data_IF_799670011532
#
_entry.id   IF_799670011532
#
_cell.length_a   1.000
_cell.length_b   1.000
_cell.length_c   1.000
_cell.angle_alpha   90.00
_cell.angle_beta   90.00
_cell.angle_gamma   90.00
#
_symmetry.space_group_name_H-M   'P 1'
#
loop_
_entity.id
_entity.type
_entity.pdbx_description
1 polymer ?
#
# COMPACT_ATOMS: atom_id res chain seq x y z
N UNK A 1 19.29 13.81 -4.93
CA UNK A 1 19.00 13.12 -3.64
C UNK A 1 20.04 13.12 -2.66
N UNK A 2 20.05 12.99 -1.10
CA UNK A 2 21.13 12.80 -0.34
C UNK A 2 20.94 11.56 0.25
N UNK A 3 21.59 10.18 0.50
CA UNK A 3 21.08 8.88 0.85
C UNK A 3 20.90 8.85 2.26
N UNK A 4 21.33 9.68 2.82
CA UNK A 4 21.76 9.95 4.68
C UNK A 4 20.60 10.90 5.11
N UNK A 5 19.40 10.88 4.29
CA UNK A 5 18.47 11.78 4.69
C UNK A 5 17.02 11.03 5.65
N UNK A 6 17.24 9.37 5.46
CA UNK A 6 16.37 8.68 6.17
C UNK A 6 16.47 9.06 7.71
N UNK A 7 15.22 9.19 8.36
CA UNK A 7 15.25 10.16 9.67
C UNK A 7 15.65 11.42 9.94
N UNK A 8 15.85 12.08 8.55
CA UNK A 8 16.24 13.49 8.70
C UNK A 8 15.43 14.46 8.92
N UNK A 9 15.33 15.22 9.63
CA UNK A 9 14.57 16.56 10.40
C UNK A 9 14.11 17.40 9.10
N UNK A 10 12.84 17.56 7.96
CA UNK A 10 13.01 18.89 7.83
C UNK A 10 13.34 19.81 8.47
N UNK A 11 13.56 20.97 8.48
CA UNK A 11 13.29 22.18 9.48
C UNK A 11 13.04 23.38 8.24
N UNK A 12 12.24 24.07 8.85
CA UNK A 12 11.64 25.21 8.23
C UNK A 12 12.71 26.61 8.61
N UNK A 13 12.46 27.74 7.98
CA UNK A 13 13.15 28.96 8.28
C UNK A 13 12.70 29.47 9.60
N UNK A 14 11.79 29.16 10.03
CA UNK A 14 11.51 29.10 11.72
C UNK A 14 11.72 28.59 12.75
N UNK A 15 12.61 27.49 12.13
CA UNK A 15 13.39 26.35 12.98
C UNK A 15 12.32 25.18 13.73
N UNK A 16 10.80 25.39 13.14
CA UNK A 16 9.87 23.91 12.66
C UNK A 16 10.48 22.82 12.18
N UNK A 17 9.75 21.97 13.06
CA UNK A 17 9.71 20.91 12.23
C UNK A 17 8.70 20.48 11.17
N UNK A 18 8.88 20.80 9.77
CA UNK A 18 8.24 20.22 8.45
C UNK A 18 7.72 18.91 8.41
N UNK A 19 8.87 17.84 8.76
CA UNK A 19 8.97 16.83 8.18
C UNK A 19 9.94 15.88 8.63
N UNK A 20 9.80 14.55 8.33
CA UNK A 20 11.16 13.58 8.93
C UNK A 20 11.36 12.75 7.25
N UNK A 21 12.49 13.18 6.93
CA UNK A 21 12.73 12.42 5.78
C UNK A 21 12.72 10.97 5.73
N UNK A 22 12.23 9.89 4.47
CA UNK A 22 11.74 8.79 4.39
C UNK A 22 12.09 7.63 3.77
N UNK A 23 12.67 8.11 2.55
CA UNK A 23 12.91 7.14 1.13
C UNK A 23 13.74 8.50 -0.14
N UNK A 24 14.20 7.79 -0.79
CA UNK A 24 14.77 8.20 -2.11
C UNK A 24 13.78 8.05 -2.99
N UNK A 25 12.96 8.98 -4.17
CA UNK A 25 12.75 8.42 -4.91
C UNK A 25 13.58 8.74 -6.57
N UNK A 26 13.61 7.87 -7.14
CA UNK A 26 14.59 8.11 -8.50
C UNK A 26 13.84 8.61 -9.11
N UNK A 27 12.88 9.41 -9.12
CA UNK A 27 11.73 10.45 -10.12
C UNK A 27 10.17 10.71 -9.21
N UNK A 28 10.83 12.09 -8.60
CA UNK A 28 9.84 12.83 -8.36
C UNK A 28 8.54 13.50 -8.99
N UNK A 29 8.97 13.55 -10.38
CA UNK A 29 7.89 13.82 -11.55
C UNK A 29 7.49 13.07 -11.83
N UNK A 30 7.70 11.77 -11.87
CA UNK A 30 7.03 10.65 -12.80
C UNK A 30 5.71 10.84 -13.49
N UNK A 31 4.72 11.60 -12.88
CA UNK A 31 3.26 11.83 -12.96
C UNK A 31 3.28 13.07 -14.16
N UNK A 32 4.82 13.60 -14.73
CA UNK A 32 4.70 14.44 -15.60
C UNK A 32 5.43 13.96 -16.55
N UNK A 33 5.07 13.54 -17.92
CA UNK A 33 5.62 12.91 -18.97
C UNK A 33 6.70 12.84 -19.54
N UNK A 34 6.95 14.60 -19.34
CA UNK A 34 7.68 15.61 -20.80
C UNK A 34 8.55 16.10 -19.35
N UNK A 35 8.58 15.48 -18.30
CA UNK A 35 9.50 16.41 -17.16
C UNK A 35 10.68 15.16 -17.76
N UNK A 36 12.18 16.04 -17.39
CA UNK A 36 12.85 15.20 -16.77
C UNK A 36 13.29 14.38 -15.33
N UNK A 37 13.41 13.04 -15.92
CA UNK A 37 13.76 12.13 -14.68
C UNK A 37 14.72 12.90 -13.47
N UNK A 38 13.83 12.84 -11.97
CA UNK A 38 14.36 14.00 -11.54
C UNK A 38 14.56 13.21 -10.04
N UNK A 39 15.56 12.93 -9.39
CA UNK A 39 15.37 11.98 -8.31
C UNK A 39 15.65 12.85 -6.87
N UNK A 40 14.66 12.28 -5.88
CA UNK A 40 14.42 13.59 -4.66
C UNK A 40 14.42 12.50 -3.59
N UNK A 41 14.52 13.43 -2.36
CA UNK A 41 14.33 12.53 -1.14
C UNK A 41 12.89 13.21 -1.03
N UNK A 42 12.02 12.49 -0.37
CA UNK A 42 10.00 12.20 0.30
C UNK A 42 10.57 12.41 1.87
N UNK A 43 9.76 13.46 2.19
CA UNK A 43 9.84 13.93 3.56
C UNK A 43 8.22 13.18 3.99
N UNK A 44 7.91 12.85 5.20
CA UNK A 44 6.54 12.88 5.52
C UNK A 44 6.34 13.71 6.45
N UNK A 45 5.08 14.34 6.22
CA UNK A 45 4.56 15.62 6.69
C UNK A 45 4.75 15.07 8.50
N UNK A 46 4.99 16.40 9.38
CA UNK A 46 4.94 16.13 10.75
C UNK A 46 3.57 15.71 11.41
N UNK A 47 2.92 16.27 10.82
CA UNK A 47 1.55 16.69 11.11
C UNK A 47 0.53 15.59 11.03
N UNK A 48 1.30 14.24 10.54
CA UNK A 48 0.67 12.70 10.50
C UNK A 48 1.18 12.29 11.70
N UNK A 49 1.87 12.48 12.66
CA UNK A 49 2.65 12.09 13.74
C UNK A 49 1.49 12.03 14.88
N UNK A 50 1.38 13.21 15.83
CA UNK A 50 0.28 13.84 16.43
C UNK A 50 -0.79 12.87 16.93
N UNK A 51 -1.70 12.57 15.60
CA UNK A 51 -2.81 11.42 15.68
C UNK A 51 -2.60 10.11 16.33
N UNK A 52 -1.33 9.42 15.74
CA UNK A 52 -0.89 8.63 16.00
C UNK A 52 0.16 8.17 17.15
N UNK A 53 0.69 9.03 17.88
CA UNK A 53 1.77 9.41 18.85
C UNK A 53 1.20 8.74 20.22
N UNK A 54 0.11 9.01 20.64
CA UNK A 54 -0.44 8.76 22.13
C UNK A 54 0.07 6.18 21.77
N UNK A 55 -0.73 6.06 20.49
CA UNK A 55 -1.07 4.64 20.28
C UNK A 55 0.41 4.13 20.23
N UNK A 56 1.12 4.89 19.54
CA UNK A 56 3.02 4.44 19.42
C UNK A 56 3.62 4.42 20.70
N UNK A 57 3.27 5.57 21.60
CA UNK A 57 3.75 5.44 22.79
C UNK A 57 3.46 4.11 23.62
N UNK A 58 2.01 4.09 24.07
CA UNK A 58 1.73 3.14 25.03
C UNK A 58 1.80 1.44 25.00
N UNK A 59 2.03 1.42 22.87
CA UNK A 59 2.19 0.13 22.21
C UNK A 59 2.79 -0.25 21.71
N UNK A 60 3.65 0.30 21.30
CA UNK A 60 4.37 0.60 20.13
C UNK A 60 4.30 0.16 18.58
N UNK A 61 3.07 0.40 18.23
CA UNK A 61 2.55 0.18 17.21
C UNK A 61 0.76 1.40 17.06
N UNK A 62 0.62 1.48 15.94
CA UNK A 62 -0.87 1.76 15.74
C UNK A 62 -1.77 1.09 16.27
N UNK A 63 -2.93 1.19 16.47
CA UNK A 63 -4.45 0.31 16.43
C UNK A 63 -4.96 -0.18 15.40
N UNK A 64 -5.00 0.78 14.55
CA UNK A 64 -5.62 0.57 12.56
C UNK A 64 -5.11 -0.31 12.34
N UNK A 65 -5.27 -1.37 11.93
CA UNK A 65 -4.63 -2.02 11.08
C UNK A 65 -5.48 -1.99 9.64
N UNK A 66 -4.73 -1.74 8.11
CA UNK A 66 -5.12 -2.19 7.19
C UNK A 66 -5.36 -3.50 7.16
N UNK A 67 -6.65 -3.38 6.31
CA UNK A 67 -7.14 -4.72 5.37
C UNK A 67 -5.77 -5.93 4.91
N UNK A 68 -5.20 -6.79 4.83
CA UNK A 68 -4.21 -7.67 4.11
C UNK A 68 -4.47 -8.28 3.20
N UNK A 69 -4.21 -8.43 1.50
CA UNK A 69 -5.41 -9.34 1.00
C UNK A 69 -4.12 -10.51 0.94
N UNK A 70 -2.61 -10.40 1.04
CA UNK A 70 -1.82 -11.19 0.45
C UNK A 70 -1.61 -11.38 -0.82
N UNK A 71 -1.78 -10.01 -1.55
CA UNK A 71 -1.48 -10.15 -2.94
C UNK A 71 -0.73 -8.69 -2.70
N UNK A 72 0.63 -9.13 -3.97
CA UNK A 72 1.50 -8.03 -4.58
C UNK A 72 0.97 -7.79 -6.05
N UNK A 73 0.23 -6.26 -6.05
CA UNK A 73 0.04 -5.73 -7.46
C UNK A 73 0.86 -4.79 -8.26
N UNK A 74 1.41 -4.95 -9.58
CA UNK A 74 1.43 -4.21 -9.88
C UNK A 74 1.03 -3.29 -11.35
N UNK A 75 1.88 -1.79 -11.04
CA UNK A 75 0.85 -1.16 -12.58
C UNK A 75 1.92 -1.19 -13.56
N UNK A 76 1.17 -1.62 -14.90
CA UNK A 76 1.72 -1.64 -16.05
C UNK A 76 0.84 -0.68 -17.64
N UNK A 77 1.24 -0.28 -17.76
CA UNK A 77 0.23 1.09 -19.08
C UNK A 77 -0.85 1.00 -18.54
N UNK A 78 -0.87 1.37 -17.41
CA UNK A 78 -2.54 1.66 -17.01
C UNK A 78 -3.50 0.86 -16.24
N UNK A 79 -2.88 -0.35 -16.45
CA UNK A 79 -3.61 -1.56 -15.56
C UNK A 79 -3.12 -1.97 -14.53
N UNK A 80 -3.79 -2.64 -13.26
CA UNK A 80 -3.33 -3.38 -12.42
C UNK A 80 -3.10 -4.78 -12.61
N UNK A 81 -1.89 -5.62 -12.47
CA UNK A 81 -2.09 -6.88 -12.83
C UNK A 81 -1.67 -7.05 -11.13
N UNK A 82 -2.09 -8.21 -10.92
CA UNK A 82 -1.51 -9.23 -9.68
C UNK A 82 0.16 -9.65 -10.05
N UNK A 83 0.72 -9.34 -9.49
CA UNK A 83 2.05 -10.00 -9.82
C UNK A 83 2.85 -10.82 -9.05
N UNK A 84 2.10 -11.18 -7.80
CA UNK A 84 2.33 -12.24 -6.88
C UNK A 84 1.07 -12.43 -6.21
N UNK A 85 0.79 -13.79 -5.59
CA UNK A 85 -0.08 -14.00 -3.94
C UNK A 85 1.27 -15.01 -3.65
N UNK A 86 0.96 -14.12 -2.15
CA UNK A 86 1.55 -14.62 -0.86
C UNK A 86 0.68 -16.38 -0.34
N UNK A 87 1.70 -17.01 -0.64
CA UNK A 87 1.18 -19.06 -0.59
C UNK A 87 0.37 -18.85 1.09
N UNK A 88 -0.93 -19.55 1.12
CA UNK A 88 -1.67 -19.50 1.71
C UNK A 88 -2.63 -18.25 2.11
N UNK A 89 -2.19 -17.42 2.27
CA UNK A 89 -2.68 -15.87 2.31
C UNK A 89 -4.47 -15.73 1.65
N UNK A 90 -4.90 -14.50 2.29
CA UNK A 90 -6.32 -14.28 1.56
C UNK A 90 -6.65 -14.29 0.26
N UNK A 91 -5.59 -13.73 -0.47
CA UNK A 91 -5.90 -13.63 -2.04
C UNK A 91 -5.76 -15.42 -2.37
N UNK A 92 -4.98 -15.59 -2.19
CA UNK A 92 -5.00 -17.42 -2.44
C UNK A 92 -6.02 -18.42 -2.24
N UNK A 93 -6.06 -18.32 -0.85
CA UNK A 93 -7.51 -19.21 -0.42
C UNK A 93 -8.87 -18.46 -0.95
N UNK A 94 -9.05 -17.22 -1.69
CA UNK A 94 -10.33 -16.91 -2.34
C UNK A 94 -10.11 -16.93 -4.09
N UNK A 95 -8.87 -17.58 -4.21
CA UNK A 95 -8.70 -18.01 -5.54
C UNK A 95 -8.21 -17.05 -6.96
N UNK A 96 -7.83 -16.26 -6.27
CA UNK A 96 -7.39 -14.92 -6.81
C UNK A 96 -5.87 -15.69 -7.56
N UNK A 97 -5.43 -15.53 -8.61
CA UNK A 97 -3.90 -16.10 -9.30
C UNK A 97 -3.13 -14.76 -9.68
N UNK A 98 -1.58 -15.29 -10.09
CA UNK A 98 -0.92 -15.11 -10.72
C UNK A 98 -1.36 -14.08 -11.78
N UNK A 99 -1.29 -13.08 -12.98
CA UNK A 99 -1.46 -12.06 -13.66
C UNK A 99 -3.06 -11.97 -14.26
N UNK A 100 -3.76 -12.18 -13.08
CA UNK A 100 -5.21 -11.36 -12.77
C UNK A 100 -5.04 -9.70 -13.20
N UNK A 101 -5.68 -9.53 -13.90
CA UNK A 101 -6.33 -7.86 -14.18
C UNK A 101 -7.31 -7.36 -12.82
N UNK A 102 -6.60 -6.56 -12.15
CA UNK A 102 -7.73 -5.98 -11.19
C UNK A 102 -8.51 -4.94 -11.86
N UNK A 103 -9.51 -4.74 -11.98
CA UNK A 103 -10.55 -3.92 -12.98
C UNK A 103 -11.70 -3.15 -11.78
N UNK A 104 -11.76 -3.53 -11.03
CA UNK A 104 -12.11 -3.08 -9.68
C UNK A 104 -12.55 -3.38 -8.30
N UNK A 105 -12.72 -2.65 -7.59
CA UNK A 105 -12.62 -3.05 -5.67
C UNK A 105 -14.04 -2.11 -5.81
N UNK A 106 -14.83 -3.30 -5.10
CA UNK A 106 -16.24 -2.95 -4.48
C UNK A 106 -17.42 -2.38 -5.56
N UNK A 107 -17.12 -3.09 -6.81
CA UNK A 107 -17.65 -2.20 -7.68
C UNK A 107 -17.39 -1.40 -8.83
N UNK A 108 -16.13 -0.52 -7.73
CA UNK A 108 -15.69 0.96 -8.11
C UNK A 108 -14.45 0.74 -8.87
N UNK A 109 -14.44 0.95 -10.58
CA UNK A 109 -13.32 0.97 -11.13
C UNK A 109 -11.92 1.49 -10.58
N UNK A 110 -10.93 0.73 -10.93
CA UNK A 110 -9.76 1.03 -10.57
C UNK A 110 -8.43 0.79 -10.97
N UNK A 111 -7.45 1.78 -11.73
CA UNK A 111 -6.26 1.36 -12.74
C UNK A 111 -4.65 1.48 -12.08
N UNK A 112 -4.68 1.86 -10.68
CA UNK A 112 -4.00 2.49 -10.35
C UNK A 112 -4.02 1.84 -9.04
N UNK A 113 -2.22 1.28 -8.18
CA UNK A 113 -2.32 0.65 -6.86
C UNK A 113 -2.28 1.75 -6.33
N UNK A 114 -2.33 2.95 -6.06
CA UNK A 114 -2.82 4.09 -5.51
C UNK A 114 -4.07 4.09 -5.16
N UNK A 115 -4.83 4.17 -6.24
CA UNK A 115 -6.37 4.03 -6.01
C UNK A 115 -6.73 2.65 -5.36
N UNK A 116 -6.52 1.92 -5.94
CA UNK A 116 -6.50 -0.24 -4.86
C UNK A 116 -6.47 0.10 -3.74
N UNK A 117 -5.16 0.91 -3.02
CA UNK A 117 -5.16 0.64 -2.07
C UNK A 117 -5.89 1.26 -1.22
N UNK A 118 -6.17 2.95 -1.79
CA UNK A 118 -7.54 3.46 -1.29
C UNK A 118 -8.70 2.71 -0.96
N UNK A 119 -9.04 2.34 -2.41
CA UNK A 119 -10.54 1.88 -2.45
C UNK A 119 -10.69 0.54 -1.36
N UNK A 120 -9.59 -0.17 -0.67
CA UNK A 120 -9.43 -1.29 0.11
C UNK A 120 -9.05 -0.71 1.18
N UNK A 121 -8.58 0.34 1.60
CA UNK A 121 -8.63 0.74 2.96
C UNK A 121 -10.13 1.34 3.09
N UNK A 122 -10.79 1.42 2.65
CA UNK A 122 -12.12 2.59 2.81
C UNK A 122 -13.02 1.18 3.02
N UNK A 123 -12.90 0.14 2.58
CA UNK A 123 -14.44 -0.59 3.39
C UNK A 123 -13.75 -1.21 5.03
N UNK A 124 -13.00 -0.72 5.75
CA UNK A 124 -13.19 -1.30 7.20
C UNK A 124 -11.35 -1.32 7.65
N UNK A 125 -11.31 -1.90 8.72
CA UNK A 125 -10.43 -2.82 9.29
C UNK A 125 -9.96 -4.12 8.94
N UNK A 126 -9.16 -4.42 9.01
CA UNK A 126 -8.63 -5.87 8.57
C UNK A 126 -9.72 -7.33 9.44
N UNK A 127 -9.97 -8.02 8.23
CA UNK A 127 -11.12 -9.00 8.39
C UNK A 127 -12.39 -8.41 7.84
N UNK A 128 -12.16 -7.76 7.42
CA UNK A 128 -13.54 -7.00 6.26
C UNK A 128 -13.40 -7.65 4.92
N UNK A 129 -14.35 -8.35 4.34
CA UNK A 129 -14.67 -8.84 2.99
C UNK A 129 -14.12 -7.87 2.12
N UNK A 130 -13.28 -8.08 0.91
CA UNK A 130 -13.05 -7.39 -0.12
C UNK A 130 -13.34 -7.49 -1.41
N UNK A 131 -14.89 -7.21 -1.98
CA UNK A 131 -14.68 -7.71 -2.94
C UNK A 131 -13.87 -6.63 -4.09
N UNK A 132 -13.47 -8.42 -4.99
CA UNK A 132 -12.51 -7.70 -6.72
C UNK A 132 -13.22 -8.18 -7.49
N UNK A 133 -13.74 -7.53 -8.42
CA UNK A 133 -13.72 -7.75 -9.89
C UNK A 133 -12.32 -7.70 -10.88
N UNK A 134 -12.30 -8.93 -11.30
CA UNK A 134 -10.76 -9.28 -12.04
C UNK A 134 -11.34 -9.36 -13.61
N UNK A 135 -10.12 -9.53 -14.60
CA UNK A 135 -10.20 -10.14 -15.84
C UNK A 135 -9.07 -11.18 -15.71
N UNK A 136 -9.57 -12.25 -15.77
CA UNK A 136 -8.82 -13.28 -16.32
C UNK A 136 -9.66 -14.47 -17.25
N UNK A 137 -8.46 -14.94 -18.23
CA UNK A 137 -9.15 -15.49 -19.51
C UNK A 137 -10.10 -14.93 -20.73
N UNK A 138 -9.90 -13.58 -20.34
CA UNK A 138 -10.84 -12.35 -21.18
C UNK A 138 -12.20 -12.78 -20.40
N UNK A 139 -12.77 -12.73 -19.02
CA UNK A 139 -13.35 -12.97 -18.75
C UNK A 139 -13.62 -12.11 -17.18
N UNK A 140 -14.93 -11.34 -16.85
CA UNK A 140 -14.73 -10.77 -15.82
C UNK A 140 -15.39 -12.21 -14.55
N UNK A 141 -14.22 -12.05 -13.79
CA UNK A 141 -14.67 -12.94 -12.27
C UNK A 141 -15.09 -11.94 -10.86
N UNK A 142 -15.60 -12.69 -10.55
CA UNK A 142 -15.66 -11.35 -8.88
C UNK A 142 -15.37 -12.32 -8.03
N UNK A 143 -14.34 -12.00 -6.92
CA UNK A 143 -13.54 -12.89 -5.88
C UNK A 143 -13.96 -11.75 -4.69
N UNK A 144 -14.65 -12.50 -3.84
CA UNK A 144 -14.72 -12.02 -2.39
C UNK A 144 -13.58 -12.42 -1.82
N UNK A 145 -12.77 -12.04 -0.84
CA UNK A 145 -11.54 -11.85 -0.24
C UNK A 145 -11.97 -11.64 1.07
N UNK A 146 -12.08 -11.84 2.12
CA UNK A 146 -12.17 -12.03 3.83
C UNK A 146 -10.43 -11.51 3.91
N UNK A 147 -10.17 -10.33 4.28
CA UNK A 147 -8.74 -9.65 4.71
C UNK A 147 -8.37 -10.06 5.54
N UNK A 148 -7.00 -10.14 6.04
CA UNK A 148 -6.43 -10.79 7.26
C UNK A 148 -5.36 -9.09 7.82
N UNK A 149 -5.51 -9.22 9.08
CA UNK A 149 -4.26 -8.32 9.63
C UNK A 149 -2.73 -8.73 9.55
N UNK A 150 -1.70 -7.94 8.88
CA UNK A 150 -0.93 -8.14 8.29
C UNK A 150 0.43 -8.87 9.02
N UNK A 151 0.24 -8.48 10.65
CA UNK A 151 1.23 -8.80 11.70
C UNK A 151 0.66 -10.27 11.94
N UNK A 152 -0.37 -10.78 12.04
CA UNK A 152 -0.97 -12.58 12.04
C UNK A 152 -0.02 -13.15 11.10
N UNK A 153 -0.38 -12.81 10.39
CA UNK A 153 0.84 -13.60 9.18
C UNK A 153 1.74 -13.68 9.28
N UNK A 154 2.86 -12.35 9.09
CA UNK A 154 4.21 -12.21 9.20
C UNK A 154 4.55 -13.41 10.47
N UNK A 155 3.90 -13.39 11.86
CA UNK A 155 4.60 -14.05 12.76
C UNK A 155 4.05 -15.83 12.77
N UNK A 156 3.92 -16.58 11.23
CA UNK A 156 4.17 -17.84 11.12
C UNK A 156 5.63 -18.37 10.66
N UNK A 157 6.32 -17.97 11.73
CA UNK A 157 7.38 -19.61 12.36
C UNK A 157 8.43 -18.98 13.03
N UNK A 158 8.53 -18.94 14.31
CA UNK A 158 9.52 -19.24 15.06
C UNK A 158 10.89 -19.65 14.84
N UNK A 159 9.99 -21.01 14.06
CA UNK A 159 10.87 -22.49 14.14
C UNK A 159 11.45 -22.63 12.48
N UNK A 160 12.33 -21.26 11.85
CA UNK A 160 13.39 -21.47 11.35
C UNK A 160 14.24 -21.04 11.74
#
# INVERSE_FOLDING_TARGET
PHPDFNGAALIGKQGELLGIGSLILNDVLADQPAAAVTPGNMFVPVDLLPPVLPELLAQGRRSKVHPWLGLYAREYRGYLFVEQVSENGPAAQAGLTQNDLIVAVARQPVSTLSGFLRQVWALGDAGVTVPLTVLRDAQLVDIQITSGDRYNWLQLNPAL
#
